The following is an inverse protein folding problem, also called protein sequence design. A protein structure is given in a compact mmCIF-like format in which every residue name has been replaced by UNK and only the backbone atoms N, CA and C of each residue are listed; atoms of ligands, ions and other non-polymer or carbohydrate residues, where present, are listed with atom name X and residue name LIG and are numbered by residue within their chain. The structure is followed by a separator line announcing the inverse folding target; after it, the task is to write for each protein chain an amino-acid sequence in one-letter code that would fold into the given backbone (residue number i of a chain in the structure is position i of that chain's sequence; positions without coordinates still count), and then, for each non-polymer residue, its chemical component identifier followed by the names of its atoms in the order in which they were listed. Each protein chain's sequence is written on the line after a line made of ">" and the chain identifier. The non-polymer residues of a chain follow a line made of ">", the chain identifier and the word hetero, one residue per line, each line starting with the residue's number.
data_IF_506392633088
#
_entry.id   IF_506392633088
#
_cell.length_a   1.000
_cell.length_b   1.000
_cell.length_c   1.000
_cell.angle_alpha   90.00
_cell.angle_beta   90.00
_cell.angle_gamma   90.00
#
_symmetry.space_group_name_H-M   'P 1'
#
loop_
_entity.id
_entity.type
_entity.pdbx_description
1 polymer ?
#
# COMPACT_ATOMS: atom_id res chain seq x y z
N UNK A 1 -14.88 9.65 9.06
CA UNK A 1 -13.96 9.94 9.34
C UNK A 1 -12.88 9.29 9.39
N UNK A 2 -11.65 10.23 9.11
CA UNK A 2 -10.14 9.10 9.01
C UNK A 2 -9.16 10.39 8.89
N UNK A 3 -7.80 9.63 8.89
CA UNK A 3 -6.75 10.52 9.00
C UNK A 3 -7.02 11.06 7.74
N UNK A 4 -7.17 11.06 6.60
CA UNK A 4 -7.13 12.57 5.27
C UNK A 4 -8.64 12.70 5.80
N UNK A 5 -8.62 14.23 5.58
CA UNK A 5 -9.48 15.96 5.78
C UNK A 5 -9.75 16.51 4.61
N UNK A 6 -9.23 16.04 3.23
CA UNK A 6 -9.21 16.82 1.93
C UNK A 6 -10.59 17.18 1.52
N UNK A 7 -11.53 16.21 2.25
CA UNK A 7 -13.27 16.96 1.86
C UNK A 7 -13.12 17.67 3.00
N UNK A 8 -12.76 18.21 3.69
CA UNK A 8 -12.77 19.60 4.87
C UNK A 8 -11.88 21.00 4.52
N UNK A 9 -12.36 22.18 4.12
CA UNK A 9 -11.46 23.02 4.06
C UNK A 9 -11.09 23.45 4.90
N UNK A 10 -10.14 23.26 5.45
CA UNK A 10 -9.08 22.87 6.78
C UNK A 10 -8.74 24.46 7.01
N UNK A 11 -8.56 25.44 5.90
CA UNK A 11 -7.71 26.74 5.38
C UNK A 11 -9.16 28.05 5.67
N UNK A 12 -10.35 27.75 5.13
CA UNK A 12 -11.04 27.93 5.82
C UNK A 12 -11.57 28.02 6.88
N UNK A 13 -11.94 26.65 7.66
CA UNK A 13 -12.29 26.72 9.06
C UNK A 13 -10.93 27.23 9.83
N UNK A 14 -10.02 27.49 9.63
CA UNK A 14 -8.66 28.34 10.38
C UNK A 14 -9.45 29.58 10.29
N UNK A 15 -9.56 30.23 9.15
CA UNK A 15 -9.97 31.68 8.88
C UNK A 15 -11.02 32.15 9.90
N UNK A 16 -11.93 30.83 10.57
CA UNK A 16 -13.01 31.45 11.58
C UNK A 16 -12.62 31.06 12.43
N UNK A 17 -11.60 30.47 13.11
CA UNK A 17 -11.21 30.02 14.25
C UNK A 17 -11.89 28.90 14.90
N UNK A 18 -12.57 27.63 13.71
CA UNK A 18 -12.84 26.42 14.04
C UNK A 18 -12.01 25.47 13.64
N UNK A 19 -11.61 24.64 14.52
CA UNK A 19 -10.52 23.84 14.94
C UNK A 19 -11.02 22.89 13.73
N UNK A 20 -10.11 21.88 13.26
CA UNK A 20 -9.88 20.61 12.65
C UNK A 20 -9.25 19.48 13.00
N UNK A 21 -9.77 18.39 13.69
CA UNK A 21 -9.36 17.04 13.99
C UNK A 21 -9.48 15.86 12.78
N UNK A 22 -8.26 15.30 13.09
CA UNK A 22 -8.48 13.69 12.26
C UNK A 22 -8.16 12.91 13.26
N UNK A 23 -8.22 11.45 12.64
CA UNK A 23 -7.82 10.50 13.63
C UNK A 23 -5.99 9.76 13.02
N UNK A 24 -5.42 10.82 13.42
CA UNK A 24 -3.84 9.77 13.21
C UNK A 24 -3.60 8.63 13.98
N UNK A 25 -2.70 8.14 13.46
CA UNK A 25 -1.99 6.40 13.82
C UNK A 25 -3.01 5.45 14.20
N UNK A 26 -4.30 5.60 14.86
CA UNK A 26 -4.92 4.27 15.54
C UNK A 26 -5.04 3.28 13.99
N UNK A 27 -5.45 3.94 12.86
CA UNK A 27 -5.44 3.00 11.22
C UNK A 27 -4.09 2.82 10.67
N UNK A 28 -3.23 3.37 11.18
CA UNK A 28 -1.54 2.96 10.41
C UNK A 28 -1.43 1.78 10.18
N UNK A 29 -1.90 0.72 11.14
CA UNK A 29 -1.39 -0.69 10.86
C UNK A 29 -2.08 -1.62 10.01
N UNK A 30 -3.79 -1.39 10.45
CA UNK A 30 -4.96 -1.34 9.40
C UNK A 30 -4.79 -1.47 7.50
N UNK A 31 -4.66 0.16 7.67
CA UNK A 31 -4.11 0.59 6.16
C UNK A 31 -2.98 -0.13 5.91
N UNK A 32 -2.22 -0.57 6.46
CA UNK A 32 -0.53 -1.53 5.76
C UNK A 32 -0.98 -3.06 5.61
N UNK A 33 -1.75 -3.43 6.40
CA UNK A 33 -2.44 -4.53 6.40
C UNK A 33 -3.19 -5.09 4.96
N UNK A 34 -4.27 -4.42 4.73
CA UNK A 34 -4.94 -4.09 3.53
C UNK A 34 -4.13 -4.06 2.68
N UNK A 35 -3.15 -2.95 2.98
CA UNK A 35 -2.19 -2.57 1.32
C UNK A 35 -1.53 -4.32 0.86
N UNK A 36 -0.87 -4.95 2.11
CA UNK A 36 -0.16 -6.25 1.89
C UNK A 36 -1.09 -7.36 1.13
N UNK A 37 -2.19 -7.28 1.67
CA UNK A 37 -3.37 -8.42 1.36
C UNK A 37 -3.89 -7.71 0.05
N UNK A 38 -3.78 -6.15 -0.70
CA UNK A 38 -4.24 -6.51 -1.95
C UNK A 38 -2.93 -6.80 -2.55
N UNK A 39 -1.82 -6.04 -2.65
CA UNK A 39 -0.55 -6.93 -3.17
C UNK A 39 -0.91 -7.82 -3.71
N UNK A 40 -0.90 -8.65 -2.56
CA UNK A 40 -0.61 -10.14 -2.55
C UNK A 40 -1.72 -10.80 -3.77
N UNK A 41 -3.14 -10.54 -3.58
CA UNK A 41 -4.24 -10.20 -4.37
C UNK A 41 -4.36 -10.44 -5.86
N UNK A 42 -3.37 -9.34 -5.91
CA UNK A 42 -3.45 -9.19 -6.98
C UNK A 42 -2.57 -9.77 -8.06
N UNK A 43 -0.98 -10.43 -7.29
CA UNK A 43 -0.17 -10.60 -8.47
C UNK A 43 -0.11 -12.11 -8.42
N UNK A 44 -0.93 -12.65 -7.31
CA UNK A 44 -1.25 -14.03 -7.24
C UNK A 44 -2.82 -14.74 -8.05
N UNK A 45 -3.17 -13.60 -7.85
CA UNK A 45 -4.63 -13.29 -8.59
C UNK A 45 -6.05 -14.41 -7.32
N UNK A 46 -5.70 -14.40 -6.51
CA UNK A 46 -6.61 -14.97 -5.24
C UNK A 46 -7.90 -14.77 -5.52
N UNK A 47 -8.46 -13.96 -5.56
CA UNK A 47 -10.13 -13.61 -5.45
C UNK A 47 -10.35 -14.52 -6.35
N UNK A 48 -9.96 -14.35 -7.74
CA UNK A 48 -10.19 -14.75 -9.27
C UNK A 48 -10.53 -16.49 -8.78
N UNK A 49 -9.52 -16.97 -8.64
CA UNK A 49 -9.07 -18.81 -8.22
C UNK A 49 -10.01 -18.99 -7.14
N UNK A 50 -10.22 -18.42 -6.16
CA UNK A 50 -11.66 -18.51 -5.67
C UNK A 50 -12.64 -18.81 -6.03
N UNK A 51 -13.04 -17.39 -6.78
CA UNK A 51 -14.21 -17.54 -7.73
C UNK A 51 -14.42 -19.25 -8.23
N UNK A 52 -13.36 -19.23 -9.33
CA UNK A 52 -13.11 -20.30 -10.09
C UNK A 52 -13.33 -21.85 -9.13
N UNK A 53 -12.98 -21.99 -8.22
CA UNK A 53 -13.81 -22.75 -7.35
C UNK A 53 -14.94 -22.69 -6.53
N UNK A 54 -15.28 -21.39 -6.42
CA UNK A 54 -17.17 -21.34 -5.84
C UNK A 54 -17.95 -21.80 -6.96
N UNK A 55 -17.85 -21.78 -8.17
CA UNK A 55 -18.89 -21.58 -9.27
C UNK A 55 -18.46 -23.56 -10.17
N UNK A 56 -17.22 -23.95 -9.52
CA UNK A 56 -17.34 -25.29 -9.86
C UNK A 56 -16.60 -25.53 -10.87
N UNK A 57 -16.00 -24.38 -11.73
CA UNK A 57 -15.03 -24.54 -12.36
C UNK A 57 -13.60 -25.30 -12.05
N UNK A 58 -13.12 -25.65 -11.05
CA UNK A 58 -12.52 -26.40 -10.55
C UNK A 58 -12.76 -27.98 -11.41
N UNK A 59 -13.95 -28.63 -10.78
CA UNK A 59 -14.61 -29.74 -10.95
C UNK A 59 -14.74 -30.18 -12.40
N UNK A 60 -15.19 -29.16 -13.19
CA UNK A 60 -16.13 -29.17 -14.79
C UNK A 60 -14.44 -29.11 -15.83
N UNK A 61 -13.64 -28.13 -15.49
CA UNK A 61 -12.31 -27.82 -16.13
C UNK A 61 -11.25 -28.11 -15.79
N UNK A 62 -10.75 -28.51 -14.41
CA UNK A 62 -9.95 -28.71 -13.82
C UNK A 62 -8.93 -27.66 -13.14
N UNK A 63 -7.71 -27.50 -12.76
CA UNK A 63 -7.00 -26.57 -12.41
C UNK A 63 -6.97 -24.98 -12.29
N UNK A 64 -6.97 -24.26 -11.94
CA UNK A 64 -6.84 -22.55 -12.53
C UNK A 64 -5.66 -22.71 -12.73
N UNK A 65 -5.42 -21.67 -13.76
CA UNK A 65 -4.42 -21.03 -14.28
C UNK A 65 -2.91 -20.91 -13.36
N UNK A 66 -1.83 -21.59 -13.96
CA UNK A 66 -0.81 -20.95 -13.03
C UNK A 66 -0.74 -19.20 -12.99
N UNK A 67 -0.79 -18.49 -11.67
CA UNK A 67 -0.80 -16.90 -12.08
C UNK A 67 0.44 -16.02 -12.65
N UNK A 68 0.54 -15.43 -13.61
CA UNK A 68 1.33 -15.01 -14.43
C UNK A 68 2.16 -14.05 -13.73
N UNK A 69 2.42 -13.55 -12.81
CA UNK A 69 2.99 -12.71 -11.94
C UNK A 69 3.08 -13.11 -10.24
N UNK A 70 4.81 -12.72 -9.77
CA UNK A 70 4.68 -13.76 -8.58
C UNK A 70 5.45 -11.95 -7.78
N UNK A 71 5.49 -12.00 -6.42
CA UNK A 71 5.89 -10.86 -5.52
C UNK A 71 7.83 -11.41 -5.52
N UNK A 72 8.24 -12.96 -6.17
CA UNK A 72 9.70 -12.95 -5.71
C UNK A 72 10.27 -12.42 -7.17
N UNK A 73 11.70 -11.88 -6.29
CA UNK A 73 12.44 -11.19 -7.36
C UNK A 73 12.11 -9.78 -7.96
N UNK A 74 10.75 -8.92 -6.84
CA UNK A 74 10.61 -8.08 -7.31
C UNK A 74 11.23 -6.80 -6.73
N UNK A 75 11.52 -5.56 -6.93
CA UNK A 75 11.83 -4.36 -6.02
C UNK A 75 10.12 -3.77 -5.99
N UNK A 76 10.34 -2.98 -4.93
CA UNK A 76 9.01 -1.90 -4.54
C UNK A 76 9.12 -0.72 -4.31
N UNK A 77 8.38 0.37 -5.03
CA UNK A 77 8.48 1.46 -5.00
C UNK A 77 7.54 2.38 -3.84
N UNK A 78 7.54 3.01 -2.62
CA UNK A 78 6.53 3.42 -2.00
C UNK A 78 6.85 4.74 -2.18
N UNK A 79 5.21 5.72 -3.18
CA UNK A 79 5.14 7.35 -3.45
C UNK A 79 4.34 7.48 -1.59
N UNK A 80 5.21 8.40 -0.78
CA UNK A 80 4.97 8.59 0.45
C UNK A 80 4.95 7.67 1.50
N UNK A 81 6.46 8.07 2.42
CA UNK A 81 7.11 7.26 3.78
C UNK A 81 6.66 8.50 4.45
N UNK A 82 5.43 8.33 4.91
CA UNK A 82 5.40 8.61 6.51
C UNK A 82 4.34 7.75 7.16
N UNK A 83 4.10 7.78 8.15
CA UNK A 83 3.20 6.45 9.21
C UNK A 83 2.77 5.28 8.36
N UNK A 84 1.55 5.42 7.31
CA UNK A 84 1.38 4.26 6.64
C UNK A 84 2.62 3.63 5.81
N UNK A 85 2.75 4.57 5.11
CA UNK A 85 4.57 4.04 4.07
C UNK A 85 5.50 3.24 4.86
N UNK A 86 5.47 3.69 6.30
CA UNK A 86 7.12 3.21 7.37
C UNK A 86 5.99 1.73 7.45
N UNK A 87 5.28 1.42 7.95
CA UNK A 87 4.47 0.35 8.73
C UNK A 87 4.24 -0.47 6.95
N UNK A 88 4.32 0.17 6.11
CA UNK A 88 3.76 -0.81 4.64
C UNK A 88 5.81 -1.71 4.28
N UNK A 89 6.61 -0.77 4.54
CA UNK A 89 7.71 -0.68 4.01
C UNK A 89 8.61 -2.13 5.38
N UNK A 90 8.08 -1.86 6.16
CA UNK A 90 8.43 -2.74 7.85
C UNK A 90 7.67 -4.39 7.02
N UNK A 91 6.74 -4.55 6.49
CA UNK A 91 5.93 -5.48 6.19
C UNK A 91 6.15 -6.38 4.88
N UNK A 92 7.05 -5.60 3.94
CA UNK A 92 7.95 -5.77 2.89
C UNK A 92 8.98 -6.41 3.02
N UNK A 93 10.07 -5.98 3.87
CA UNK A 93 11.22 -6.29 4.60
C UNK A 93 11.20 -7.50 4.87
N UNK A 94 10.25 -7.88 5.64
CA UNK A 94 9.78 -9.77 5.85
C UNK A 94 9.74 -10.80 4.92
N UNK A 95 8.84 -9.82 3.64
CA UNK A 95 9.02 -10.15 2.50
C UNK A 95 10.47 -10.85 1.61
N UNK A 96 11.77 -9.80 2.27
CA UNK A 96 12.71 -9.87 1.89
C UNK A 96 12.55 -9.09 0.13
N UNK A 97 11.91 -8.27 -0.03
CA UNK A 97 11.75 -7.32 -1.24
C UNK A 97 12.70 -5.99 -1.15
N UNK A 98 13.96 -5.61 -2.06
CA UNK A 98 14.06 -4.46 -1.92
C UNK A 98 13.09 -3.26 -1.98
N UNK A 99 13.12 -2.31 -1.28
CA UNK A 99 12.17 -1.04 -1.14
C UNK A 99 12.41 0.17 -1.31
N UNK A 100 12.41 0.85 -2.15
CA UNK A 100 12.65 2.16 -2.69
C UNK A 100 11.60 3.18 -2.18
N UNK A 101 11.88 4.64 -1.84
CA UNK A 101 10.57 5.39 -1.83
C UNK A 101 10.88 7.06 -2.45
N UNK A 102 9.54 7.60 -2.35
CA UNK A 102 9.72 9.00 -3.08
C UNK A 102 8.99 9.87 -2.42
N UNK A 103 9.58 10.55 -1.59
CA UNK A 103 8.94 12.16 -1.42
C UNK A 103 9.14 13.33 -1.27
N UNK A 104 9.10 14.17 -1.69
CA UNK A 104 9.23 15.67 -1.42
C UNK A 104 10.18 16.14 -0.92
N UNK A 105 10.45 15.49 0.36
CA UNK A 105 11.92 15.63 1.36
C UNK A 105 12.14 14.33 1.61
N UNK A 106 13.28 13.76 1.32
CA UNK A 106 14.26 13.05 2.49
C UNK A 106 13.96 12.72 3.48
N UNK A 107 13.78 11.15 4.16
CA UNK A 107 13.51 11.05 5.84
C UNK A 107 14.87 10.65 6.15
N UNK A 108 15.06 11.40 7.11
CA UNK A 108 17.13 11.44 7.32
C UNK A 108 16.25 9.76 8.54
N UNK A 109 17.60 9.11 8.49
CA UNK A 109 18.06 8.10 9.45
C UNK A 109 17.23 6.60 8.59
N UNK A 110 16.72 6.72 7.43
CA UNK A 110 16.01 5.52 6.90
C UNK A 110 17.21 4.90 5.58
N UNK A 111 16.91 3.65 6.26
CA UNK A 111 18.26 3.16 4.76
C UNK A 111 17.05 2.57 3.56
N UNK A 112 16.31 2.68 3.58
CA UNK A 112 15.66 2.82 2.20
C UNK A 112 15.92 3.31 0.68
N UNK A 113 16.11 2.97 -0.40
CA UNK A 113 16.73 4.26 -1.04
C UNK A 113 15.67 5.38 -1.58
N UNK A 114 16.20 6.34 -2.17
CA UNK A 114 15.47 7.59 -1.64
C UNK A 114 15.47 8.16 -3.48
N UNK A 115 14.26 8.25 -3.93
CA UNK A 115 14.72 9.12 -4.73
C UNK A 115 13.89 10.09 -5.18
N UNK A 116 14.91 11.48 -5.95
CA UNK A 116 13.89 12.63 -6.16
C UNK A 116 12.94 12.96 -6.58
N UNK A 117 12.32 12.19 -7.69
CA UNK A 117 11.43 12.14 -8.51
C UNK A 117 10.48 11.12 -8.44
N UNK A 118 9.18 10.99 -8.71
CA UNK A 118 8.08 9.68 -8.61
C UNK A 118 8.89 9.17 -10.12
N UNK A 119 9.09 9.59 -11.15
CA UNK A 119 9.67 9.52 -12.51
C UNK A 119 10.60 8.38 -12.19
N UNK A 120 11.77 8.49 -11.54
CA UNK A 120 13.02 7.66 -11.12
C UNK A 120 12.77 6.98 -10.16
N UNK A 121 11.56 6.78 -9.65
CA UNK A 121 11.58 4.96 -8.47
C UNK A 121 10.63 4.37 -9.66
N UNK A 122 10.15 4.62 -11.12
CA UNK A 122 9.65 3.51 -11.54
C UNK A 122 10.63 2.29 -12.47
#
# INVERSE_FOLDING_TARGET
>A
FGVGYDSVDARHAAQRGVMVTNTPDVLTEEVADTAIGLLINTIRDLPRAETWLRDGSWARNGNYPLSRLTLRGRSVGIFGMGRIGLAIARRLEAFGLPIAYHNRRRVEGLAYEYHGTLKGLA
#
